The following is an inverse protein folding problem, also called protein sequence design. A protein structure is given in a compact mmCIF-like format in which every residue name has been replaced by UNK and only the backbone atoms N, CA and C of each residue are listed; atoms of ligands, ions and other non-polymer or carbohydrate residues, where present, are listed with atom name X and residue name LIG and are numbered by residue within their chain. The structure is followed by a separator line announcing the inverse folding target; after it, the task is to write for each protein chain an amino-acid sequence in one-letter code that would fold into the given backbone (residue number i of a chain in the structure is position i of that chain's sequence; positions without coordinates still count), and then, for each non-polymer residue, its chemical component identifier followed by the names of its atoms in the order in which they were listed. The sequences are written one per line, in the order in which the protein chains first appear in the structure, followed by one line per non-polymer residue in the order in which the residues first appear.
data_IF_051220192338
#
_entry.id   IF_051220192338
#
_cell.length_a   1.000
_cell.length_b   1.000
_cell.length_c   1.000
_cell.angle_alpha   90.00
_cell.angle_beta   90.00
_cell.angle_gamma   90.00
#
_symmetry.space_group_name_H-M   'P 1'
#
loop_
_entity.id
_entity.type
_entity.pdbx_description
1 polymer ?
#
# COMPACT_ATOMS: atom_id res chain seq x y z
N UNK A 1 -38.12 26.33 50.23
CA UNK A 1 -37.36 25.03 50.18
C UNK A 1 -36.80 24.72 48.42
N UNK A 2 -35.88 25.44 48.13
CA UNK A 2 -34.75 25.43 46.49
C UNK A 2 -34.30 24.15 46.12
N UNK A 3 -34.81 23.54 45.70
CA UNK A 3 -34.28 22.39 45.17
C UNK A 3 -33.47 22.41 44.07
N UNK A 4 -32.05 22.49 43.72
CA UNK A 4 -31.34 22.43 43.00
C UNK A 4 -31.20 21.10 42.03
N UNK A 5 -31.71 21.24 41.19
CA UNK A 5 -31.44 20.00 39.94
C UNK A 5 -29.94 20.35 39.47
N UNK A 6 -29.14 19.16 40.10
CA UNK A 6 -27.91 19.67 39.28
C UNK A 6 -27.45 18.18 37.98
N UNK A 7 -27.40 19.39 37.04
CA UNK A 7 -27.50 18.43 35.51
C UNK A 7 -25.94 18.29 35.39
N UNK A 8 -25.94 16.77 36.24
CA UNK A 8 -24.52 15.90 35.39
C UNK A 8 -24.74 16.07 33.78
N UNK A 9 -23.93 16.95 33.05
CA UNK A 9 -23.32 16.86 31.43
C UNK A 9 -22.35 15.40 31.51
N UNK A 10 -22.94 14.27 31.49
CA UNK A 10 -21.47 13.70 30.97
C UNK A 10 -21.15 14.05 29.79
N UNK A 11 -19.77 14.76 29.32
CA UNK A 11 -19.14 14.67 28.15
C UNK A 11 -18.25 13.70 27.77
N UNK A 12 -19.43 12.74 27.18
CA UNK A 12 -18.57 11.61 26.16
C UNK A 12 -17.73 12.46 25.64
N UNK A 13 -16.33 12.02 25.64
CA UNK A 13 -15.25 12.17 24.80
C UNK A 13 -14.97 11.29 24.68
N UNK A 14 -15.68 10.81 23.08
CA UNK A 14 -15.38 9.83 21.99
C UNK A 14 -13.90 9.84 21.80
N UNK A 15 -13.18 9.24 22.00
CA UNK A 15 -11.60 9.16 21.52
C UNK A 15 -11.93 8.52 20.58
N UNK A 16 -11.54 9.18 19.35
CA UNK A 16 -11.06 8.57 18.09
C UNK A 16 -9.55 8.27 18.14
N UNK A 17 -9.71 6.76 18.29
CA UNK A 17 -8.17 6.72 18.30
C UNK A 17 -7.99 6.46 16.39
N UNK A 18 -7.02 7.43 16.76
CA UNK A 18 -6.15 7.08 15.40
C UNK A 18 -5.36 6.15 15.26
N UNK A 19 -5.61 5.09 14.02
CA UNK A 19 -4.40 3.94 13.81
C UNK A 19 -3.36 4.29 14.19
N UNK A 20 -2.17 3.90 14.63
CA UNK A 20 -1.08 4.47 14.75
C UNK A 20 -0.56 4.22 12.92
N UNK A 21 0.23 4.89 12.54
CA UNK A 21 1.28 4.26 11.54
C UNK A 21 2.14 3.54 11.49
N UNK A 22 2.37 2.66 10.82
CA UNK A 22 3.04 1.52 10.42
C UNK A 22 4.25 2.09 9.45
N UNK A 23 5.44 1.78 9.52
CA UNK A 23 6.60 2.11 8.28
C UNK A 23 6.96 1.19 8.38
N UNK A 24 7.73 0.95 7.26
CA UNK A 24 8.44 -0.49 6.62
C UNK A 24 9.65 0.41 5.71
N UNK A 25 10.87 -0.66 5.44
CA UNK A 25 11.84 -0.09 4.81
C UNK A 25 11.16 -1.26 3.25
N UNK A 26 12.16 0.23 2.28
CA UNK A 26 11.77 -1.04 1.06
C UNK A 26 13.30 -1.90 1.19
N UNK A 27 12.77 -3.15 0.06
CA UNK A 27 14.33 -3.76 -0.19
C UNK A 27 14.11 -4.40 -1.57
N UNK A 28 15.49 -4.80 -1.54
CA UNK A 28 15.70 -4.90 -3.31
C UNK A 28 14.05 -5.92 -3.79
N UNK A 29 13.53 -5.61 -5.06
CA UNK A 29 12.70 -6.47 -5.52
C UNK A 29 13.35 -7.84 -5.88
N UNK A 30 13.20 -9.00 -6.24
CA UNK A 30 12.91 -10.18 -6.27
C UNK A 30 13.69 -10.25 -7.69
N UNK A 31 14.01 -9.23 -8.64
CA UNK A 31 14.16 -8.80 -10.03
C UNK A 31 14.51 -7.33 -10.13
N UNK A 32 14.74 -6.68 -8.91
CA UNK A 32 15.20 -5.13 -9.23
C UNK A 32 15.88 -5.02 -10.37
N UNK A 33 16.38 -5.88 -11.05
CA UNK A 33 17.19 -5.46 -12.37
C UNK A 33 18.70 -4.59 -12.00
N UNK A 34 19.30 -4.52 -10.76
CA UNK A 34 20.45 -3.76 -9.91
C UNK A 34 19.62 -1.88 -9.72
N UNK A 35 18.89 -2.25 -9.95
CA UNK A 35 18.30 -0.55 -9.43
C UNK A 35 18.68 0.03 -7.90
N UNK A 36 19.37 1.10 -8.07
CA UNK A 36 20.04 1.68 -6.94
C UNK A 36 18.82 1.98 -5.91
N UNK A 37 19.52 1.74 -4.41
CA UNK A 37 18.02 2.88 -3.76
C UNK A 37 18.95 2.61 -2.59
N UNK A 38 18.98 3.65 -2.01
CA UNK A 38 19.43 3.98 -0.23
C UNK A 38 18.15 2.87 1.04
N UNK A 39 18.32 1.79 1.13
CA UNK A 39 17.32 0.69 1.77
C UNK A 39 17.13 1.93 3.11
N UNK A 40 18.24 2.39 3.77
CA UNK A 40 18.29 2.85 5.32
C UNK A 40 17.44 3.85 5.32
N UNK A 41 17.53 4.95 3.85
CA UNK A 41 16.55 6.56 3.87
C UNK A 41 15.09 5.98 3.74
N UNK A 42 15.38 4.99 2.15
CA UNK A 42 14.13 4.49 2.16
C UNK A 42 12.68 3.63 2.44
N UNK A 43 11.53 4.25 2.53
CA UNK A 43 10.40 3.46 3.39
C UNK A 43 9.04 3.47 2.96
N UNK A 44 7.93 2.75 3.15
CA UNK A 44 6.91 3.27 2.72
C UNK A 44 6.28 3.28 4.56
N UNK A 45 5.24 4.60 4.62
CA UNK A 45 4.42 4.78 5.34
C UNK A 45 3.04 4.50 4.94
N UNK A 46 1.97 3.74 6.07
CA UNK A 46 0.66 3.55 5.73
C UNK A 46 -0.20 4.02 6.96
N UNK A 47 -1.38 4.33 7.43
CA UNK A 47 -2.11 4.05 8.31
C UNK A 47 -3.53 3.97 7.96
N UNK A 48 -4.34 3.01 8.67
CA UNK A 48 -6.58 2.81 8.30
C UNK A 48 -6.69 4.14 9.22
N UNK A 49 -7.85 4.92 8.19
CA UNK A 49 -8.91 5.57 9.06
C UNK A 49 -10.10 4.99 9.45
N UNK A 50 -10.07 4.72 10.93
CA UNK A 50 -11.15 3.52 11.19
C UNK A 50 -12.32 4.19 11.16
N UNK A 51 -12.76 5.20 10.76
CA UNK A 51 -14.22 5.67 11.09
C UNK A 51 -14.58 5.53 9.46
N UNK A 52 -13.87 5.82 8.29
CA UNK A 52 -13.72 5.82 6.66
C UNK A 52 -13.46 4.64 6.05
N UNK A 53 -12.50 3.77 6.80
CA UNK A 53 -12.02 2.54 6.15
C UNK A 53 -11.25 2.57 4.87
N UNK A 54 -10.17 3.75 4.95
CA UNK A 54 -9.35 4.19 3.87
C UNK A 54 -8.22 4.63 4.66
N UNK A 55 -7.04 3.91 3.09
CA UNK A 55 -6.34 3.37 3.99
C UNK A 55 -5.09 4.93 2.88
N UNK A 56 -4.55 5.32 4.21
CA UNK A 56 -3.39 6.65 3.35
C UNK A 56 -1.86 5.72 3.12
N UNK A 57 -1.14 6.09 2.01
CA UNK A 57 0.27 5.59 2.12
C UNK A 57 1.57 6.31 1.62
N UNK A 58 2.42 6.15 2.41
CA UNK A 58 3.19 7.57 1.73
C UNK A 58 4.51 6.60 1.39
N UNK A 59 5.06 6.25 0.29
CA UNK A 59 6.16 6.51 -0.35
C UNK A 59 7.50 7.17 -0.54
N UNK A 60 8.19 6.65 0.13
CA UNK A 60 9.65 7.70 -0.37
C UNK A 60 10.99 6.80 -0.78
N UNK A 61 11.42 7.18 -1.88
CA UNK A 61 12.46 6.60 -2.15
C UNK A 61 13.52 7.70 -2.41
N UNK A 62 15.33 6.70 -1.87
CA UNK A 62 15.91 7.98 -1.69
C UNK A 62 17.28 7.09 -2.71
N UNK A 63 17.64 7.58 -3.60
CA UNK A 63 19.01 7.36 -4.20
C UNK A 63 18.77 6.25 -5.25
N UNK A 64 17.43 5.77 -5.79
CA UNK A 64 17.16 5.45 -6.22
C UNK A 64 17.50 6.02 -8.36
N UNK A 65 17.14 5.27 -9.24
CA UNK A 65 17.57 5.92 -10.21
C UNK A 65 17.04 7.35 -10.80
N UNK A 66 17.79 8.31 -11.19
CA UNK A 66 17.20 10.13 -11.64
C UNK A 66 16.55 9.94 -11.98
N UNK A 67 15.48 10.73 -12.19
CA UNK A 67 14.51 11.36 -13.42
C UNK A 67 13.56 10.46 -13.55
N UNK A 68 13.54 9.03 -12.80
CA UNK A 68 12.76 7.89 -13.35
C UNK A 68 11.40 7.67 -12.49
N UNK A 69 10.87 7.38 -13.23
CA UNK A 69 8.86 7.31 -12.21
C UNK A 69 9.07 5.69 -11.82
N UNK A 70 8.46 5.56 -10.76
CA UNK A 70 8.27 4.30 -10.31
C UNK A 70 6.60 3.84 -10.13
N UNK A 71 6.02 2.77 -10.62
CA UNK A 71 4.65 2.87 -10.44
C UNK A 71 4.78 1.96 -8.74
N UNK A 72 3.91 2.62 -8.16
CA UNK A 72 3.71 2.18 -6.68
C UNK A 72 2.18 1.18 -7.02
N UNK A 73 2.37 -0.10 -6.63
CA UNK A 73 1.10 -0.94 -6.34
C UNK A 73 1.01 -1.62 -4.87
N UNK A 74 -0.20 -1.72 -4.57
CA UNK A 74 -0.50 -2.67 -2.80
C UNK A 74 -1.22 -4.04 -3.62
N UNK A 75 0.00 -5.10 -3.30
CA UNK A 75 -0.65 -6.65 -3.34
C UNK A 75 -1.80 -7.27 -2.39
N UNK A 76 -2.32 -7.78 -2.47
CA UNK A 76 -3.50 -8.36 -1.25
C UNK A 76 -3.56 -9.85 -1.89
N UNK A 77 -2.61 -11.14 -1.16
CA UNK A 77 -2.56 -12.28 -0.70
C UNK A 77 -3.59 -12.65 -0.42
N UNK A 78 -4.74 -13.17 -1.43
CA UNK A 78 -6.14 -13.94 -1.69
C UNK A 78 -6.46 -15.10 -1.06
N UNK A 79 -5.38 -15.77 -1.21
CA UNK A 79 -5.42 -17.32 -1.18
C UNK A 79 -3.93 -18.15 -0.12
N UNK A 80 -3.62 -19.03 0.26
CA UNK A 80 -2.97 -19.73 1.19
C UNK A 80 -1.58 -19.40 0.61
N UNK A 81 -0.37 -18.86 1.00
CA UNK A 81 0.70 -17.99 0.31
C UNK A 81 1.89 -19.31 1.14
N UNK A 82 3.05 -19.52 0.54
CA UNK A 82 3.60 -18.96 -0.48
C UNK A 82 3.14 -19.17 -1.95
N UNK A 83 3.09 -18.31 -2.91
CA UNK A 83 2.53 -18.67 -4.08
C UNK A 83 3.89 -19.78 -5.06
N UNK A 84 3.98 -20.01 -5.90
CA UNK A 84 4.75 -20.85 -6.63
C UNK A 84 5.51 -19.61 -7.04
N UNK A 85 6.95 -20.03 -6.72
CA UNK A 85 8.57 -18.97 -6.94
C UNK A 85 7.71 -18.35 -8.72
N UNK A 86 7.69 -16.71 -9.05
CA UNK A 86 7.78 -16.32 -10.17
C UNK A 86 6.27 -15.85 -9.95
N UNK A 87 5.44 -16.46 -9.36
CA UNK A 87 4.16 -16.31 -9.38
C UNK A 87 3.72 -14.45 -8.20
N UNK A 88 3.08 -13.75 -9.29
CA UNK A 88 2.56 -12.47 -8.47
C UNK A 88 1.22 -13.09 -8.03
N UNK A 89 0.29 -12.23 -7.14
CA UNK A 89 -0.71 -12.05 -6.55
C UNK A 89 -1.66 -11.48 -8.51
N UNK A 90 -2.28 -12.07 -8.51
CA UNK A 90 -3.45 -11.38 -9.86
C UNK A 90 -4.53 -12.11 -9.56
N UNK A 91 -5.86 -11.47 -10.16
CA UNK A 91 -6.90 -12.13 -10.11
C UNK A 91 -6.89 -13.32 -10.48
N UNK A 92 -6.24 -13.85 -11.26
CA UNK A 92 -5.48 -15.23 -12.28
C UNK A 92 -5.45 -16.68 -11.17
N UNK A 93 -4.43 -16.34 -10.32
CA UNK A 93 -3.67 -16.75 -9.67
C UNK A 93 -3.91 -16.91 -8.06
N UNK A 94 -4.45 -16.01 -7.57
CA UNK A 94 -4.93 -15.40 -6.11
C UNK A 94 -6.27 -15.36 -5.85
N UNK A 95 -7.25 -15.06 -7.33
CA UNK A 95 -8.26 -14.17 -7.10
C UNK A 95 -8.19 -12.92 -6.43
N UNK A 96 -9.73 -12.21 -6.39
CA UNK A 96 -9.67 -11.31 -5.88
C UNK A 96 -10.58 -11.16 -5.25
N UNK A 97 -9.96 -11.13 -3.70
CA UNK A 97 -10.94 -10.86 -2.23
C UNK A 97 -10.93 -9.38 -1.61
N UNK A 98 -10.52 -8.69 -2.40
CA UNK A 98 -10.53 -6.89 -1.10
C UNK A 98 -11.04 -6.24 -2.12
N UNK A 99 -12.51 -5.66 -1.73
CA UNK A 99 -12.78 -4.35 -2.35
C UNK A 99 -13.02 -3.47 -2.36
N UNK A 100 -12.38 -2.72 -3.14
CA UNK A 100 -11.67 -1.46 -3.06
C UNK A 100 -12.68 -0.16 -3.94
N UNK A 101 -12.78 0.82 -2.93
CA UNK A 101 -12.47 2.20 -3.97
C UNK A 101 -11.64 2.98 -4.44
N UNK A 102 -11.03 3.29 -6.00
CA UNK A 102 -10.35 3.87 -6.46
C UNK A 102 -10.75 4.96 -7.24
N UNK A 103 -10.41 6.13 -7.20
CA UNK A 103 -10.96 7.47 -8.10
C UNK A 103 -12.44 6.73 -8.65
N UNK A 104 -13.27 7.05 -7.65
CA UNK A 104 -15.19 6.66 -7.92
C UNK A 104 -15.21 4.79 -8.57
N UNK A 105 -13.99 4.19 -8.63
CA UNK A 105 -14.21 2.93 -8.91
C UNK A 105 -14.23 1.99 -8.04
N UNK A 106 -15.07 1.35 -7.78
CA UNK A 106 -14.94 0.08 -6.63
C UNK A 106 -15.65 -1.15 -7.52
N UNK A 107 -14.58 -1.54 -7.45
CA UNK A 107 -14.02 -3.49 -7.69
C UNK A 107 -13.13 -4.42 -6.39
N UNK A 108 -13.52 -5.91 -6.93
CA UNK A 108 -12.89 -6.57 -6.36
C UNK A 108 -11.59 -7.02 -7.03
N UNK A 109 -10.33 -7.01 -6.19
CA UNK A 109 -8.85 -7.20 -6.92
C UNK A 109 -8.10 -7.70 -5.90
N UNK A 110 -7.24 -8.05 -6.33
CA UNK A 110 -6.06 -8.91 -5.78
C UNK A 110 -4.92 -7.81 -5.50
N UNK A 111 -4.89 -6.56 -6.61
CA UNK A 111 -3.74 -6.06 -6.70
C UNK A 111 -4.47 -4.34 -6.93
N UNK A 112 -3.58 -3.54 -6.69
CA UNK A 112 -4.40 -1.77 -6.99
C UNK A 112 -2.68 -1.16 -6.65
N UNK A 113 -2.92 -0.40 -8.06
CA UNK A 113 -1.82 0.59 -8.34
C UNK A 113 -2.45 2.20 -7.70
N UNK A 114 -1.17 2.49 -7.11
CA UNK A 114 -1.56 3.45 -5.93
C UNK A 114 -1.18 4.75 -6.50
N UNK A 115 -0.26 4.48 -7.54
CA UNK A 115 0.65 5.78 -8.40
C UNK A 115 1.85 5.86 -8.42
N UNK A 116 1.87 6.97 -8.90
CA UNK A 116 4.00 6.99 -9.55
C UNK A 116 4.72 8.16 -8.73
N UNK A 117 5.84 7.01 -8.18
CA UNK A 117 6.49 8.15 -7.50
C UNK A 117 7.69 8.76 -8.50
N UNK A 118 8.18 10.03 -8.60
CA UNK A 118 8.51 10.57 -9.95
C UNK A 118 9.76 11.04 -8.86
N UNK A 119 11.11 10.31 -9.23
CA UNK A 119 12.36 10.69 -8.73
C UNK A 119 12.95 11.75 -9.52
N UNK A 120 13.50 12.94 -8.58
CA UNK A 120 14.56 13.95 -8.69
C UNK A 120 15.83 13.79 -9.40
N UNK A 121 16.42 14.49 -9.97
CA UNK A 121 17.95 14.47 -10.17
C UNK A 121 19.23 13.83 -9.27
N UNK A 122 18.32 13.83 -7.71
CA UNK A 122 19.22 12.98 -7.07
C UNK A 122 18.73 11.44 -6.99
N UNK A 123 17.51 10.91 -7.19
CA UNK A 123 16.99 9.68 -7.08
C UNK A 123 15.85 10.02 -6.03
N UNK A 124 15.44 11.17 -5.40
CA UNK A 124 14.67 11.25 -4.67
C UNK A 124 13.33 11.52 -4.72
N UNK A 125 12.56 10.65 -4.77
CA UNK A 125 11.10 10.65 -4.51
C UNK A 125 10.47 10.29 -3.29
N UNK A 126 9.15 11.11 -3.48
CA UNK A 126 7.70 10.89 -2.18
C UNK A 126 6.62 11.29 -3.22
N UNK A 127 5.46 9.97 -2.63
CA UNK A 127 4.33 10.30 -3.35
C UNK A 127 3.05 9.54 -2.47
N UNK A 128 2.27 10.74 -1.99
CA UNK A 128 1.49 9.72 -1.02
C UNK A 128 -0.17 10.05 -1.65
N UNK A 129 -0.16 8.89 -0.86
CA UNK A 129 -2.09 8.13 -1.56
C UNK A 129 -3.09 8.40 -0.25
N UNK A 130 -4.41 8.74 -0.68
CA UNK A 130 -5.59 7.77 0.16
C UNK A 130 -6.47 7.30 -0.87
N UNK A 131 -6.59 5.82 -0.47
CA UNK A 131 -7.15 5.16 -1.23
C UNK A 131 -8.36 4.23 -0.68
N UNK A 132 -9.50 4.31 -0.65
CA UNK A 132 -11.31 3.38 -0.27
C UNK A 132 -12.02 4.10 -0.23
N UNK A 133 -13.18 4.07 0.51
CA UNK A 133 -12.89 2.95 1.22
C UNK A 133 -12.40 1.22 0.52
N UNK A 134 -11.99 0.46 1.70
CA UNK A 134 -11.45 -0.66 1.36
C UNK A 134 -12.31 -1.55 2.39
N UNK A 135 -12.97 -2.43 1.84
CA UNK A 135 -13.57 -3.48 2.52
C UNK A 135 -13.12 -4.03 4.18
N UNK A 136 -14.32 -4.13 5.48
CA UNK A 136 -13.46 -4.28 6.15
C UNK A 136 -12.80 -6.12 6.51
N UNK A 137 -11.63 -6.02 7.45
CA UNK A 137 -11.14 -7.72 6.83
C UNK A 137 -9.84 -7.49 7.95
N UNK A 138 -9.18 -8.64 7.22
CA UNK A 138 -7.47 -8.70 7.93
C UNK A 138 -6.67 -9.26 6.11
N UNK A 139 -5.96 -8.11 5.89
CA UNK A 139 -5.71 -8.89 4.95
C UNK A 139 -3.99 -9.30 5.08
N UNK A 140 -3.24 -9.94 3.88
CA UNK A 140 -1.76 -10.11 3.83
C UNK A 140 -1.44 -9.06 2.75
N UNK A 141 -0.83 -8.45 3.17
CA UNK A 141 0.06 -7.57 1.79
C UNK A 141 1.39 -7.35 1.36
N UNK A 142 1.43 -7.14 0.52
CA UNK A 142 3.10 -6.59 -0.28
C UNK A 142 2.81 -4.98 -0.70
N UNK A 143 3.62 -4.01 -0.77
CA UNK A 143 3.89 -3.07 -1.29
C UNK A 143 5.23 -3.27 -2.35
N UNK A 144 5.14 -3.05 -3.77
CA UNK A 144 5.70 -3.30 -4.62
C UNK A 144 6.56 -1.67 -5.90
N UNK A 145 7.23 -1.57 -5.96
CA UNK A 145 7.76 -0.51 -7.19
C UNK A 145 8.09 -0.76 -7.82
N UNK A 146 7.56 -0.45 -9.47
CA UNK A 146 7.90 -1.02 -10.36
C UNK A 146 8.75 0.25 -11.33
N UNK A 147 9.27 -0.39 -12.42
CA UNK A 147 9.89 0.66 -13.36
C UNK A 147 8.49 1.00 -14.30
N UNK A 148 8.61 2.14 -14.95
CA UNK A 148 7.73 2.67 -15.66
C UNK A 148 6.26 3.32 -14.88
N UNK A 149 5.42 4.32 -15.89
CA UNK A 149 4.50 4.96 -15.54
C UNK A 149 3.10 4.39 -15.39
N UNK A 150 3.58 3.00 -15.21
CA UNK A 150 1.80 2.63 -14.88
C UNK A 150 1.00 1.64 -15.93
N UNK A 151 0.22 1.14 -14.86
CA UNK A 151 -0.54 -0.16 -15.54
C UNK A 151 -1.94 -0.10 -15.30
N UNK A 152 -2.57 1.14 -15.35
CA UNK A 152 -3.89 0.72 -14.82
C UNK A 152 -4.58 1.01 -13.65
N UNK A 153 -5.19 1.79 -13.13
CA UNK A 153 -5.85 2.33 -11.89
C UNK A 153 -6.49 1.08 -10.64
N UNK A 154 -7.37 0.38 -11.55
CA UNK A 154 -7.65 -0.91 -10.96
C UNK A 154 -8.33 -2.37 -11.52
N UNK A 155 -7.71 -3.39 -11.56
CA UNK A 155 -7.89 -4.09 -12.53
C UNK A 155 -7.08 -5.16 -13.82
N UNK A 156 -5.77 -3.69 -13.54
CA UNK A 156 -5.21 -4.45 -14.48
C UNK A 156 -5.76 -3.51 -15.73
N UNK A 157 -4.59 -3.21 -16.35
CA UNK A 157 -3.82 -2.53 -17.80
C UNK A 157 -2.49 -3.19 -18.36
N UNK A 158 -1.94 -3.50 -19.33
CA UNK A 158 -0.77 -4.28 -19.41
C UNK A 158 0.37 -3.07 -18.61
N UNK A 159 1.07 -3.99 -18.18
CA UNK A 159 2.06 -3.58 -17.04
C UNK A 159 3.40 -3.56 -17.81
N UNK A 160 4.57 -2.79 -17.60
CA UNK A 160 5.66 -2.92 -18.28
C UNK A 160 6.07 -4.58 -18.06
N UNK A 161 5.78 -5.40 -18.96
CA UNK A 161 6.52 -6.49 -18.73
C UNK A 161 7.67 -6.93 -18.65
N UNK A 162 9.00 -5.71 -18.53
CA UNK A 162 10.11 -6.01 -18.42
C UNK A 162 10.52 -5.83 -16.74
N UNK A 163 8.97 -5.72 -16.17
CA UNK A 163 9.49 -5.55 -14.62
C UNK A 163 8.05 -5.82 -13.84
N UNK A 164 7.96 -7.31 -14.48
CA UNK A 164 6.70 -7.86 -13.87
C UNK A 164 6.56 -8.12 -11.70
N UNK A 165 7.77 -8.19 -11.46
CA UNK A 165 8.04 -8.46 -9.82
C UNK A 165 8.11 -7.51 -9.40
N UNK A 166 8.64 -6.37 -10.05
CA UNK A 166 8.97 -4.95 -9.28
C UNK A 166 10.31 -4.97 -9.16
N UNK A 167 10.96 -3.42 -8.85
CA UNK A 167 12.47 -3.37 -8.55
C UNK A 167 12.34 -3.07 -7.28
N UNK A 168 11.83 -2.46 -6.27
CA UNK A 168 11.58 -2.38 -4.98
C UNK A 168 10.26 -3.05 -4.26
N UNK A 169 10.14 -3.62 -3.25
CA UNK A 169 9.11 -4.59 -2.27
C UNK A 169 9.42 -4.15 -0.81
N UNK A 170 8.38 -4.05 -0.29
CA UNK A 170 8.36 -4.27 0.83
C UNK A 170 6.58 -5.08 1.84
N UNK A 171 7.16 -6.01 2.99
CA UNK A 171 8.32 -5.94 3.22
C UNK A 171 8.91 -6.99 2.30
N UNK A 172 10.69 -7.24 2.62
CA UNK A 172 11.33 -8.20 2.41
C UNK A 172 12.28 -8.34 2.36
N UNK A 173 13.44 -8.90 2.26
CA UNK A 173 14.07 -9.13 0.86
C UNK A 173 13.26 -10.56 0.01
N UNK A 174 13.06 -11.55 0.76
CA UNK A 174 12.42 -12.75 0.61
C UNK A 174 11.31 -12.40 -0.21
N UNK A 175 11.28 -13.17 -1.69
CA UNK A 175 9.94 -13.78 -2.30
C UNK A 175 8.92 -14.10 -1.69
N UNK A 176 7.93 -13.31 -1.30
CA UNK A 176 6.55 -13.38 -0.24
C UNK A 176 6.52 -13.36 1.17
N UNK A 177 7.81 -12.67 1.45
CA UNK A 177 7.76 -11.84 2.91
C UNK A 177 6.21 -10.50 2.74
N UNK A 178 5.66 -11.06 3.14
CA UNK A 178 4.67 -10.18 3.81
C UNK A 178 4.21 -9.78 5.05
N UNK A 179 3.20 -8.68 5.00
CA UNK A 179 2.84 -7.92 6.35
C UNK A 179 1.13 -7.50 6.61
N UNK A 180 0.65 -7.93 7.54
CA UNK A 180 -0.87 -7.83 7.64
C UNK A 180 -1.16 -6.36 7.81
N UNK A 181 -2.62 -6.34 7.29
CA UNK A 181 -3.30 -4.12 7.68
C UNK A 181 -4.77 -5.12 7.95
N UNK A 182 -5.09 -4.54 8.86
CA UNK A 182 -6.55 -4.84 9.12
C UNK A 182 -7.06 -3.39 9.13
N UNK A 183 -8.19 -3.77 8.38
CA UNK A 183 -9.24 -2.44 8.10
C UNK A 183 -10.70 -2.85 8.82
N UNK A 184 -11.03 -2.32 9.68
CA UNK A 184 -11.89 -2.08 10.69
C UNK A 184 -13.37 -2.43 10.05
#
# INVERSE_FOLDING_TARGET
MKRIFLMVVALLLSVIAASAATTQKWTAGWDNFSEPLNYNKSKITWSVNPTTSKLSVTFKLVGATPSKLYQVTIHFFCTTFPPTFGQFPTETNNGACVTITRQGVTASVAAVELGVVTTDINGNGTFAVVVGPVASGTYTIEFVARNGAGCGLVGGGPCDTNHAAGDFQSPGPTFGDTTTITIP
#
